data_IF_118917660223
#
_entry.id   IF_118917660223
#
_cell.length_a   1.000
_cell.length_b   1.000
_cell.length_c   1.000
_cell.angle_alpha   90.00
_cell.angle_beta   90.00
_cell.angle_gamma   90.00
#
_symmetry.space_group_name_H-M   'P 1'
#
loop_
_entity.id
_entity.type
_entity.pdbx_description
1 polymer ?
#
# COMPACT_ATOMS: atom_id res chain seq x y z
N UNK A 1 12.62 -8.31 18.95
CA UNK A 1 11.55 -7.14 18.03
C UNK A 1 10.69 -8.56 17.57
N UNK A 2 9.47 -8.47 17.34
CA UNK A 2 8.54 -9.24 16.86
C UNK A 2 7.97 -9.22 15.10
N UNK A 3 9.25 -9.53 14.87
CA UNK A 3 9.36 -9.55 13.42
C UNK A 3 8.45 -10.38 12.84
N UNK A 4 7.46 -10.22 11.80
CA UNK A 4 6.75 -11.05 10.93
C UNK A 4 6.86 -11.62 9.96
N UNK A 5 7.73 -10.83 9.28
CA UNK A 5 7.73 -11.26 7.92
C UNK A 5 9.03 -9.64 7.48
N UNK A 6 9.72 -10.21 6.61
CA UNK A 6 10.58 -8.68 5.83
C UNK A 6 9.84 -7.46 5.66
N UNK A 7 8.55 -7.86 5.02
CA UNK A 7 7.69 -6.76 4.44
C UNK A 7 7.23 -5.52 6.05
N UNK A 8 7.06 -6.54 7.04
CA UNK A 8 6.80 -5.76 8.33
C UNK A 8 8.23 -4.67 8.49
N UNK A 9 9.57 -4.87 8.10
CA UNK A 9 10.94 -4.14 8.27
C UNK A 9 10.95 -3.01 7.65
N UNK A 10 10.46 -3.53 6.33
CA UNK A 10 10.76 -2.45 5.29
C UNK A 10 9.61 -1.09 5.75
N UNK A 11 8.15 -1.96 5.76
CA UNK A 11 6.95 -0.92 5.86
C UNK A 11 7.29 0.00 7.11
N UNK A 12 8.17 -0.74 8.24
CA UNK A 12 8.04 0.40 9.47
C UNK A 12 9.15 1.31 9.32
N UNK A 13 10.72 0.97 8.85
CA UNK A 13 11.53 2.23 8.12
C UNK A 13 11.11 3.07 7.45
N UNK A 14 9.95 2.31 6.54
CA UNK A 14 9.24 3.51 5.17
C UNK A 14 8.67 4.15 5.66
N UNK A 15 7.55 3.91 7.36
CA UNK A 15 7.07 4.88 8.06
C UNK A 15 7.79 6.11 9.11
N UNK A 16 8.95 5.20 8.96
CA UNK A 16 10.18 6.21 9.68
C UNK A 16 10.41 7.44 8.89
N UNK A 17 11.20 7.09 7.92
CA UNK A 17 11.39 8.07 6.77
C UNK A 17 10.58 9.07 6.13
N UNK A 18 9.23 8.68 6.26
CA UNK A 18 7.83 9.46 5.85
C UNK A 18 8.13 10.50 6.70
N UNK A 19 7.81 9.89 8.24
CA UNK A 19 7.94 10.64 9.32
C UNK A 19 9.22 11.91 9.61
N UNK A 20 9.88 11.33 9.28
CA UNK A 20 11.52 12.02 8.93
C UNK A 20 11.44 13.24 7.90
N UNK A 21 10.75 12.75 6.67
CA UNK A 21 10.72 13.85 5.61
C UNK A 21 9.36 14.70 5.78
N UNK A 22 8.28 14.74 6.31
CA UNK A 22 7.43 15.68 6.71
C UNK A 22 7.78 16.45 7.75
N UNK A 23 9.27 16.13 9.05
CA UNK A 23 9.37 16.95 9.96
C UNK A 23 10.33 18.19 9.15
N UNK A 24 11.35 17.62 8.29
CA UNK A 24 11.78 18.58 7.25
C UNK A 24 11.97 19.24 6.37
N UNK A 25 10.79 18.19 5.67
CA UNK A 25 9.67 19.50 4.68
C UNK A 25 8.95 20.37 5.51
N UNK A 26 8.48 20.31 6.48
CA UNK A 26 7.82 21.53 7.18
C UNK A 26 6.26 21.44 6.50
N UNK A 27 6.06 20.12 5.86
CA UNK A 27 4.44 20.28 4.81
C UNK A 27 4.33 18.86 4.19
N UNK A 28 3.27 18.53 4.46
CA UNK A 28 2.63 17.12 3.80
C UNK A 28 3.52 16.52 2.91
N UNK A 29 3.94 15.09 3.21
CA UNK A 29 4.33 14.15 1.95
C UNK A 29 3.75 14.16 1.16
N UNK A 30 3.99 13.69 0.00
CA UNK A 30 2.87 12.89 -1.04
C UNK A 30 1.85 12.31 -0.41
N UNK A 31 2.30 11.28 0.01
CA UNK A 31 0.95 10.39 0.47
C UNK A 31 0.08 10.84 1.18
N UNK A 32 0.19 12.05 1.91
CA UNK A 32 -1.17 12.16 2.28
C UNK A 32 -1.55 13.50 1.93
N UNK A 33 -1.42 13.77 0.44
CA UNK A 33 -2.08 14.76 -0.34
C UNK A 33 -3.10 14.37 -1.21
N UNK A 34 -3.91 15.14 -1.34
CA UNK A 34 -3.92 16.45 -1.42
C UNK A 34 -4.79 16.84 -0.25
N UNK A 35 -4.34 17.92 0.53
CA UNK A 35 -5.04 18.28 1.23
C UNK A 35 -5.20 19.78 1.32
N UNK A 36 -6.81 20.54 1.27
CA UNK A 36 -6.94 21.90 0.79
C UNK A 36 -6.17 23.16 1.92
N UNK A 37 -5.95 24.09 1.12
CA UNK A 37 -5.32 24.83 1.96
C UNK A 37 -5.81 25.82 2.84
N UNK A 38 -7.03 25.85 2.37
CA UNK A 38 -8.11 26.41 3.63
C UNK A 38 -8.60 25.35 4.71
N UNK A 39 -8.10 24.21 5.08
CA UNK A 39 -8.22 23.40 5.83
C UNK A 39 -8.01 23.96 7.16
N UNK A 40 -8.63 23.81 8.09
CA UNK A 40 -8.60 24.57 9.16
C UNK A 40 -7.00 23.84 10.26
N UNK A 41 -6.60 24.73 10.74
CA UNK A 41 -5.48 23.92 11.82
C UNK A 41 -4.26 22.50 10.22
N UNK A 42 -4.28 23.09 9.48
CA UNK A 42 -3.77 23.14 8.23
C UNK A 42 -2.09 22.40 9.26
N UNK A 43 -1.02 23.11 9.32
CA UNK A 43 -0.23 22.74 9.87
C UNK A 43 -0.04 21.83 11.03
N UNK A 44 -1.05 21.92 11.98
CA UNK A 44 -0.84 21.07 13.06
C UNK A 44 -0.92 19.28 12.86
N UNK A 45 -1.91 19.50 11.66
CA UNK A 45 -2.30 18.63 10.49
C UNK A 45 -0.80 18.04 10.16
N UNK A 46 -0.03 18.45 9.45
CA UNK A 46 1.18 18.33 9.02
C UNK A 46 2.17 17.72 9.60
N UNK A 47 2.47 18.09 11.49
CA UNK A 47 3.04 18.10 12.44
C UNK A 47 2.32 16.21 12.65
N UNK A 48 1.34 16.58 12.71
CA UNK A 48 0.56 15.05 12.96
C UNK A 48 1.05 13.88 12.21
N UNK A 49 0.66 14.09 11.12
CA UNK A 49 1.00 13.33 9.70
C UNK A 49 2.51 12.30 9.69
N UNK A 50 2.90 13.50 9.92
CA UNK A 50 4.97 13.27 10.53
C UNK A 50 5.04 12.56 11.76
N UNK A 51 4.28 13.03 13.04
CA UNK A 51 4.66 12.32 14.26
C UNK A 51 3.98 10.80 14.19
N UNK A 52 2.67 10.60 13.72
CA UNK A 52 2.35 9.48 13.57
C UNK A 52 2.78 8.52 12.84
N UNK A 53 3.17 8.74 11.38
CA UNK A 53 4.04 8.19 10.86
C UNK A 53 5.45 7.88 11.50
N UNK A 54 6.17 8.45 12.15
CA UNK A 54 7.81 8.48 12.76
C UNK A 54 7.51 7.45 14.05
N UNK A 55 6.00 8.11 14.86
CA UNK A 55 6.34 7.06 15.78
C UNK A 55 5.39 5.75 16.03
N UNK A 56 4.49 5.47 15.08
CA UNK A 56 4.48 4.24 14.34
C UNK A 56 5.04 3.28 13.98
N UNK A 57 5.98 3.82 13.18
CA UNK A 57 7.38 2.98 12.37
C UNK A 57 8.15 2.58 13.31
N UNK A 58 8.39 3.62 14.20
CA UNK A 58 9.41 3.12 15.73
C UNK A 58 8.84 2.17 16.32
N UNK A 59 7.62 2.11 16.61
CA UNK A 59 6.97 1.50 17.00
C UNK A 59 6.50 -0.08 17.11
N UNK A 60 6.87 -0.22 15.29
CA UNK A 60 6.65 -1.39 14.78
C UNK A 60 7.90 -2.28 14.61
N UNK A 61 8.83 -1.69 15.35
CA UNK A 61 9.81 -2.22 15.09
C UNK A 61 10.50 -2.92 16.57
N UNK A 62 9.66 -2.58 17.65
CA UNK A 62 9.71 -3.01 18.78
C UNK A 62 8.57 -3.96 19.37
N UNK A 63 8.98 -5.17 20.01
CA UNK A 63 8.12 -6.49 20.09
C UNK A 63 6.75 -5.78 20.93
N UNK A 64 6.75 -4.69 22.36
CA UNK A 64 5.51 -4.74 23.20
C UNK A 64 4.78 -3.82 22.27
N UNK A 65 5.58 -2.37 21.72
CA UNK A 65 4.52 -1.86 21.02
C UNK A 65 4.48 -2.25 19.38
N UNK A 66 4.26 -3.12 18.79
CA UNK A 66 4.31 -3.37 17.70
C UNK A 66 2.56 -3.64 17.26
N UNK A 67 1.99 -4.19 18.09
CA UNK A 67 0.50 -4.77 17.81
C UNK A 67 -0.40 -3.03 18.06
N UNK A 68 -0.24 -2.55 19.10
CA UNK A 68 -0.56 -1.01 19.12
C UNK A 68 -0.23 -0.19 18.15
N UNK A 69 1.02 0.24 17.62
CA UNK A 69 1.40 0.89 16.87
C UNK A 69 0.70 0.45 15.14
N UNK A 70 0.52 -0.86 15.08
CA UNK A 70 -0.12 -1.21 13.83
C UNK A 70 -1.34 -0.81 13.61
N UNK A 71 -2.38 -0.93 15.13
CA UNK A 71 -3.49 -0.69 15.00
C UNK A 71 -3.70 0.83 14.97
N UNK A 72 -3.23 1.77 15.52
CA UNK A 72 -2.78 3.17 15.65
C UNK A 72 -3.18 3.68 13.93
N UNK A 73 -1.95 3.10 13.12
CA UNK A 73 -1.32 3.37 12.32
C UNK A 73 -2.81 3.04 11.02
N UNK A 74 -2.93 1.84 11.07
CA UNK A 74 -4.22 1.47 10.54
C UNK A 74 -5.50 2.43 10.64
N UNK A 75 -5.78 2.29 11.54
CA UNK A 75 -7.05 3.63 12.05
C UNK A 75 -7.01 4.85 11.60
N UNK A 76 -5.31 5.41 11.83
CA UNK A 76 -5.19 6.75 11.30
C UNK A 76 -5.34 6.71 9.91
N UNK A 77 -4.60 6.11 9.06
CA UNK A 77 -4.81 6.01 7.18
C UNK A 77 -5.92 5.43 7.13
N UNK A 78 -6.65 4.87 7.62
CA UNK A 78 -7.85 4.67 7.44
C UNK A 78 -8.93 6.01 7.45
N UNK A 79 -8.83 6.62 8.35
CA UNK A 79 -9.46 7.64 8.99
C UNK A 79 -9.17 8.84 7.39
N UNK A 80 -7.96 9.11 7.46
CA UNK A 80 -7.45 9.84 6.07
C UNK A 80 -8.29 9.53 5.04
N UNK A 81 -8.43 8.38 4.75
CA UNK A 81 -8.60 7.69 3.34
C UNK A 81 -10.07 8.14 3.62
N UNK A 82 -10.82 8.38 4.49
CA UNK A 82 -12.10 8.70 4.22
C UNK A 82 -12.24 10.06 4.35
N UNK A 83 -11.86 10.58 5.23
CA UNK A 83 -11.93 12.33 5.31
C UNK A 83 -11.32 12.77 3.95
N UNK A 84 -9.56 12.52 3.75
CA UNK A 84 -9.62 13.26 2.24
C UNK A 84 -9.48 12.97 1.23
N UNK A 85 -9.12 11.40 0.72
CA UNK A 85 -8.75 10.70 -0.34
C UNK A 85 -10.40 10.44 -0.88
N UNK A 86 -11.46 10.31 -0.18
CA UNK A 86 -12.54 9.50 -0.91
C UNK A 86 -13.29 10.48 -0.87
N UNK A 87 -13.21 11.46 -0.34
CA UNK A 87 -13.89 12.77 -0.98
C UNK A 87 -14.04 13.38 -2.36
N UNK A 88 -12.39 13.19 -2.79
CA UNK A 88 -12.25 13.16 -4.27
C UNK A 88 -13.02 12.71 -5.41
N UNK A 89 -13.16 11.13 -5.00
CA UNK A 89 -14.44 10.62 -5.90
C UNK A 89 -15.61 11.04 -5.83
N UNK A 90 -16.07 11.76 -4.99
CA UNK A 90 -17.30 12.27 -4.82
C UNK A 90 -17.20 13.50 -5.48
N UNK A 91 -16.35 14.72 -5.66
CA UNK A 91 -16.03 15.54 -5.99
C UNK A 91 -16.06 15.45 -7.30
N UNK A 92 -15.37 14.48 -7.98
CA UNK A 92 -15.05 14.43 -9.12
C UNK A 92 -15.10 12.16 -9.87
N UNK A 93 -16.17 12.17 -10.03
CA UNK A 93 -16.82 10.90 -10.22
C UNK A 93 -16.29 10.30 -11.37
N UNK A 94 -16.35 11.73 -12.42
CA UNK A 94 -16.19 10.49 -13.92
C UNK A 94 -14.58 11.27 -14.57
N UNK A 95 -13.69 11.78 -13.36
CA UNK A 95 -12.44 11.96 -13.18
C UNK A 95 -11.87 10.38 -12.93
N UNK A 96 -11.35 9.24 -13.89
CA UNK A 96 -9.57 9.02 -12.84
C UNK A 96 -8.55 9.58 -12.46
N UNK A 97 -7.94 9.20 -12.01
CA UNK A 97 -6.74 9.88 -11.09
C UNK A 97 -7.28 9.94 -9.45
N UNK A 98 -9.03 10.63 -9.74
CA UNK A 98 -9.71 10.59 -8.36
C UNK A 98 -9.69 9.43 -7.69
N UNK A 99 -9.81 7.88 -8.76
CA UNK A 99 -10.12 6.36 -8.46
C UNK A 99 -7.89 6.33 -7.99
N UNK A 100 -7.66 6.39 -8.48
CA UNK A 100 -6.19 6.11 -8.79
C UNK A 100 -5.33 6.61 -7.28
N UNK A 101 -5.68 8.43 -6.82
CA UNK A 101 -4.88 8.69 -5.73
C UNK A 101 -6.14 8.09 -4.64
N UNK A 102 -6.96 7.71 -4.48
CA UNK A 102 -7.87 6.91 -3.44
C UNK A 102 -7.48 5.78 -3.21
N UNK A 103 -7.08 4.52 -4.65
CA UNK A 103 -5.93 3.77 -4.60
C UNK A 103 -4.81 3.30 -4.02
N UNK A 104 -4.07 4.76 -4.32
CA UNK A 104 -2.77 4.81 -3.62
C UNK A 104 -2.75 4.73 -2.26
N UNK A 105 -3.81 5.54 -1.69
CA UNK A 105 -3.71 5.37 -0.04
C UNK A 105 -4.64 3.91 0.32
N UNK A 106 -5.54 3.38 -0.30
CA UNK A 106 -5.87 2.18 -0.36
C UNK A 106 -4.84 1.22 0.12
N UNK A 107 -3.96 1.17 -0.75
CA UNK A 107 -2.48 0.04 -0.79
C UNK A 107 -1.83 0.23 0.81
N UNK A 108 -2.09 1.38 1.13
CA UNK A 108 -1.31 1.65 2.57
C UNK A 108 -2.33 1.06 3.92
N UNK A 109 -3.75 1.38 3.54
CA UNK A 109 -3.91 1.02 4.80
C UNK A 109 -4.21 -0.39 4.84
N UNK A 110 -4.43 -1.41 3.40
CA UNK A 110 -4.17 -2.30 3.03
C UNK A 110 -3.16 -2.92 3.95
N UNK A 111 -1.79 -2.79 3.72
CA UNK A 111 -0.83 -3.37 4.22
C UNK A 111 -0.69 -2.83 5.59
N UNK A 112 -0.82 -1.59 6.30
CA UNK A 112 -0.91 -1.48 7.79
C UNK A 112 -2.24 -2.05 8.27
N UNK A 113 -3.15 -2.74 7.50
CA UNK A 113 -4.58 -3.43 7.97
C UNK A 113 -3.92 -5.00 8.31
N UNK A 114 -3.15 -5.60 6.97
CA UNK A 114 -2.95 -6.63 6.93
C UNK A 114 -1.99 -6.80 8.25
N UNK A 115 -0.75 -5.83 8.28
CA UNK A 115 0.16 -5.94 9.46
C UNK A 115 -0.40 -6.26 10.99
N UNK A 116 -1.92 -5.54 11.06
CA UNK A 116 -2.15 -5.50 12.30
C UNK A 116 -2.81 -6.77 12.62
N UNK A 117 -3.93 -6.96 11.13
CA UNK A 117 -4.19 -8.54 12.01
C UNK A 117 -3.10 -9.41 12.32
N UNK A 118 -1.72 -9.39 11.56
CA UNK A 118 -0.72 -10.23 11.49
C UNK A 118 0.01 -9.86 13.11
N UNK A 119 -0.25 -9.51 14.31
CA UNK A 119 0.28 -8.62 15.12
C UNK A 119 -0.37 -8.69 16.40
N UNK A 120 -1.89 -8.54 15.83
CA UNK A 120 -2.72 -8.55 17.28
C UNK A 120 -2.80 -9.30 17.67
N UNK A 121 -3.03 -9.60 19.22
CA UNK A 121 -3.01 -9.69 20.33
C UNK A 121 -4.31 -9.87 21.04
N UNK A 122 -4.90 -11.13 22.08
CA UNK A 122 -5.64 -11.53 22.56
C UNK A 122 -6.90 -10.41 23.00
N UNK A 123 -6.16 -9.27 23.27
CA UNK A 123 -7.49 -8.30 23.72
C UNK A 123 -8.09 -7.73 22.23
N UNK A 124 -6.99 -7.58 21.18
CA UNK A 124 -7.06 -6.73 19.72
C UNK A 124 -8.93 -7.88 19.38
N UNK A 125 -8.34 -8.89 19.34
CA UNK A 125 -9.09 -10.11 19.32
C UNK A 125 -10.66 -10.14 20.13
N UNK A 126 -10.51 -10.05 21.08
CA UNK A 126 -11.47 -10.00 22.22
C UNK A 126 -12.50 -8.38 21.50
N UNK A 127 -12.33 -7.61 21.24
CA UNK A 127 -12.43 -5.86 21.51
C UNK A 127 -12.68 -5.54 20.23
N UNK A 128 -11.87 -5.69 19.00
CA UNK A 128 -11.68 -5.45 17.74
C UNK A 128 -11.97 -6.45 16.71
N UNK A 129 -12.22 -7.90 16.81
CA UNK A 129 -12.51 -9.31 16.40
C UNK A 129 -12.70 -9.60 14.73
N UNK A 130 -13.48 -7.96 14.05
CA UNK A 130 -13.62 -7.71 12.85
C UNK A 130 -12.63 -7.68 12.60
N UNK A 131 -11.95 -6.21 13.00
CA UNK A 131 -10.80 -5.77 12.36
C UNK A 131 -9.39 -6.49 12.39
N UNK A 132 -8.98 -7.03 13.12
CA UNK A 132 -8.15 -7.99 13.78
C UNK A 132 -8.08 -9.40 13.72
N UNK A 133 -9.41 -9.90 12.98
CA UNK A 133 -9.42 -11.56 12.47
C UNK A 133 -9.06 -11.70 11.10
N UNK A 134 -9.65 -13.32 11.07
CA UNK A 134 -9.50 -13.72 9.32
C UNK A 134 -10.70 -12.90 8.50
N UNK A 135 -11.29 -12.01 9.12
CA UNK A 135 -12.38 -11.11 8.14
C UNK A 135 -11.93 -10.17 7.61
N UNK A 136 -11.01 -9.71 8.81
CA UNK A 136 -10.62 -8.17 8.06
C UNK A 136 -9.12 -8.60 7.56
N UNK A 137 -8.68 -9.24 7.45
CA UNK A 137 -7.39 -9.72 6.64
C UNK A 137 -8.01 -9.90 5.37
N UNK A 138 -9.25 -10.33 4.84
CA UNK A 138 -9.80 -10.35 3.76
C UNK A 138 -10.14 -9.19 3.33
N UNK A 139 -10.71 -8.45 3.76
CA UNK A 139 -11.16 -7.40 4.02
C UNK A 139 -10.12 -6.08 3.67
N UNK A 140 -8.63 -6.30 4.25
CA UNK A 140 -7.60 -5.73 3.83
C UNK A 140 -6.87 -6.23 2.63
N UNK A 141 -7.19 -7.83 1.75
CA UNK A 141 -6.81 -7.95 0.43
C UNK A 141 -7.72 -7.40 -0.53
N UNK A 142 -8.98 -7.42 -0.39
CA UNK A 142 -10.08 -7.16 -1.07
C UNK A 142 -9.91 -5.35 -1.21
N UNK A 143 -9.55 -4.87 -0.23
CA UNK A 143 -9.22 -3.44 -0.82
C UNK A 143 -7.87 -3.13 -1.18
N UNK A 144 -6.82 -3.79 -1.23
CA UNK A 144 -5.69 -3.74 -2.28
C UNK A 144 -6.18 -4.30 -3.34
N UNK A 145 -6.57 -5.24 -3.66
CA UNK A 145 -7.64 -5.86 -5.17
C UNK A 145 -7.84 -4.54 -6.01
N UNK A 146 -9.30 -4.00 -5.09
CA UNK A 146 -9.71 -2.70 -5.63
C UNK A 146 -8.70 -1.91 -6.12
N UNK A 147 -7.47 -1.70 -5.03
CA UNK A 147 -6.54 -0.37 -5.84
C UNK A 147 -5.58 -1.19 -6.93
N UNK A 148 -5.26 -2.51 -7.22
CA UNK A 148 -4.82 -2.28 -8.44
C UNK A 148 -5.24 -2.88 -9.57
N UNK A 149 -7.18 -2.65 -9.46
CA UNK A 149 -8.30 -2.73 -10.25
C UNK A 149 -7.83 -1.00 -10.80
N UNK A 150 -8.09 -0.47 -10.51
CA UNK A 150 -7.86 1.06 -10.38
C UNK A 150 -6.57 1.91 -11.27
N UNK A 151 -5.29 1.31 -10.48
CA UNK A 151 -4.48 1.58 -11.07
C UNK A 151 -4.39 0.46 -12.75
N UNK A 152 -4.99 -0.32 -12.45
CA UNK A 152 -4.99 -0.76 -14.33
C UNK A 152 -5.46 0.12 -15.23
N UNK A 153 -6.63 0.23 -14.48
CA UNK A 153 -7.70 1.43 -15.44
C UNK A 153 -7.04 2.74 -15.76
N UNK A 154 -6.05 3.43 -14.56
CA UNK A 154 -5.43 4.66 -14.72
C UNK A 154 -3.98 4.22 -15.91
N UNK A 155 -3.38 3.12 -16.01
CA UNK A 155 -2.61 2.85 -17.07
C UNK A 155 -3.39 3.35 -18.56
N UNK A 156 -4.53 2.65 -18.97
CA UNK A 156 -5.34 2.72 -19.95
C UNK A 156 -5.69 4.23 -20.41
N UNK A 157 -6.47 5.00 -19.15
CA UNK A 157 -7.02 6.15 -19.03
C UNK A 157 -5.87 7.91 -19.53
N UNK A 158 -4.60 7.44 -18.65
CA UNK A 158 -3.47 7.99 -18.63
C UNK A 158 -2.05 7.68 -19.49
N UNK A 159 -2.67 6.75 -20.59
CA UNK A 159 -1.09 6.27 -21.53
C UNK A 159 -0.59 7.56 -21.48
N UNK A 160 -0.85 8.74 -22.40
CA UNK A 160 0.13 9.83 -22.26
C UNK A 160 1.01 10.01 -21.64
N UNK A 161 0.41 10.03 -20.50
CA UNK A 161 1.37 10.49 -19.20
C UNK A 161 2.08 8.84 -18.77
N UNK A 162 1.81 7.84 -18.74
CA UNK A 162 2.40 6.79 -18.28
C UNK A 162 3.40 5.55 -19.41
N UNK A 163 3.06 5.98 -20.70
CA UNK A 163 3.97 5.66 -21.56
C UNK A 163 5.64 6.14 -22.00
N UNK A 164 5.74 7.66 -21.67
CA UNK A 164 6.79 8.46 -21.63
C UNK A 164 7.64 7.71 -20.32
N UNK A 165 7.24 7.28 -18.95
CA UNK A 165 7.58 7.14 -17.98
C UNK A 165 8.69 5.65 -18.33
N UNK A 166 7.94 4.64 -19.25
CA UNK A 166 9.32 3.67 -19.42
C UNK A 166 10.54 3.96 -20.10
N UNK A 167 11.47 3.13 -19.19
CA UNK A 167 12.87 3.98 -20.07
C UNK A 167 13.15 4.10 -21.33
N UNK A 168 13.74 5.10 -21.78
CA UNK A 168 14.39 4.97 -23.29
C UNK A 168 15.22 4.11 -23.88
N UNK A 169 15.61 3.69 -22.85
CA UNK A 169 16.28 2.43 -23.32
C UNK A 169 15.59 1.17 -24.05
N UNK A 170 14.09 0.92 -23.92
CA UNK A 170 13.26 -0.16 -23.85
C UNK A 170 12.48 0.37 -24.74
N UNK A 171 12.24 -0.87 -26.06
CA UNK A 171 11.49 -0.59 -27.07
C UNK A 171 9.95 -0.28 -26.61
N UNK A 172 9.01 -0.48 -27.18
CA UNK A 172 7.55 -0.82 -27.66
C UNK A 172 6.59 -0.06 -25.69
N UNK A 173 7.14 1.45 -25.63
CA UNK A 173 6.94 1.41 -24.68
C UNK A 173 5.08 1.70 -24.11
N UNK A 174 4.29 2.10 -25.45
CA UNK A 174 3.16 1.92 -25.27
C UNK A 174 2.45 0.73 -24.88
N UNK A 175 3.33 -0.43 -25.71
CA UNK A 175 2.97 -1.91 -25.14
C UNK A 175 3.38 -2.32 -23.61
N UNK A 176 4.49 -1.56 -22.65
CA UNK A 176 4.59 -1.78 -21.65
C UNK A 176 3.39 -1.28 -20.65
N UNK A 177 3.03 -0.19 -21.06
CA UNK A 177 1.79 0.55 -20.32
C UNK A 177 1.12 -0.28 -20.29
N UNK A 178 0.67 -1.25 -21.19
CA UNK A 178 -0.63 -1.53 -21.54
C UNK A 178 -0.93 -3.02 -21.02
N UNK A 179 0.78 -3.75 -20.97
CA UNK A 179 0.98 -4.90 -20.23
C UNK A 179 0.74 -4.74 -18.61
N UNK A 180 0.93 -3.59 -18.44
CA UNK A 180 1.39 -3.67 -17.00
C UNK A 180 -0.09 -3.43 -15.97
N UNK A 181 -0.23 -2.12 -16.69
CA UNK A 181 -1.46 -1.60 -16.83
C UNK A 181 -2.58 -3.28 -16.68
N UNK A 182 -2.77 -3.95 -17.77
CA UNK A 182 -3.40 -5.12 -17.88
C UNK A 182 -3.05 -6.01 -16.44
N UNK A 183 -1.78 -6.27 -15.97
CA UNK A 183 -1.05 -6.99 -15.00
C UNK A 183 -1.71 -6.41 -13.92
N UNK A 184 -2.01 -5.21 -13.70
CA UNK A 184 -2.55 -4.67 -12.58
C UNK A 184 -4.54 -4.93 -12.16
N UNK A 185 -4.60 -5.34 -13.34
CA UNK A 185 -6.34 -5.00 -13.42
C UNK A 185 -6.92 -6.77 -13.24
N UNK A 186 -6.15 -7.48 -13.70
CA UNK A 186 -6.02 -8.84 -13.53
C UNK A 186 -5.43 -9.30 -12.07
N UNK A 187 -4.33 -8.59 -11.71
CA UNK A 187 -4.14 -8.86 -9.87
C UNK A 187 -5.03 -8.55 -9.13
N UNK A 188 -6.13 -7.35 -9.73
CA UNK A 188 -7.14 -7.12 -8.39
C UNK A 188 -8.29 -8.37 -8.78
N UNK A 189 -8.89 -9.25 -10.05
CA UNK A 189 -9.50 -9.94 -10.09
C UNK A 189 -9.24 -10.91 -9.45
N UNK A 190 -8.13 -11.64 -10.09
CA UNK A 190 -7.36 -12.74 -9.06
C UNK A 190 -7.56 -13.01 -7.32
N UNK A 191 -7.45 -11.79 -7.03
CA UNK A 191 -7.07 -11.68 -5.47
C UNK A 191 -8.80 -11.47 -5.27
N UNK A 192 -9.90 -11.12 -5.84
CA UNK A 192 -10.98 -10.84 -5.35
C UNK A 192 -11.95 -12.94 -5.80
N UNK A 193 -11.05 -13.18 -6.57
CA UNK A 193 -11.46 -14.34 -7.10
C UNK A 193 -11.39 -15.13 -6.06
N UNK A 194 -9.91 -15.36 -5.46
CA UNK A 194 -8.98 -16.26 -4.50
C UNK A 194 -8.60 -17.14 -5.42
N UNK A 195 -8.23 -16.74 -6.67
CA UNK A 195 -7.72 -17.70 -7.86
C UNK A 195 -6.53 -16.80 -8.10
N UNK A 196 -4.98 -18.03 -7.98
CA UNK A 196 -4.26 -17.25 -7.94
C UNK A 196 -3.81 -15.82 -7.10
N UNK A 197 -4.63 -15.65 -6.15
CA UNK A 197 -4.51 -14.86 -5.30
C UNK A 197 -2.86 -14.53 -5.05
N UNK A 198 -2.16 -15.43 -4.37
CA UNK A 198 -0.84 -15.51 -3.74
C UNK A 198 0.09 -14.64 -4.83
N UNK A 199 0.37 -15.16 -6.03
CA UNK A 199 1.02 -14.73 -7.06
C UNK A 199 0.40 -13.51 -7.66
N UNK A 200 -0.58 -13.09 -7.50
CA UNK A 200 -1.23 -11.93 -8.10
C UNK A 200 -0.70 -10.80 -6.80
N UNK A 201 -0.46 -11.05 -5.84
CA UNK A 201 -0.55 -10.28 -4.70
C UNK A 201 1.14 -9.81 -4.66
N UNK A 202 2.29 -11.19 -4.67
CA UNK A 202 3.62 -10.52 -4.92
C UNK A 202 3.85 -10.20 -6.58
N UNK A 203 3.34 -10.57 -7.47
CA UNK A 203 3.56 -9.81 -8.95
C UNK A 203 3.08 -8.16 -8.63
N UNK A 204 2.31 -7.87 -8.26
CA UNK A 204 1.81 -6.82 -8.26
C UNK A 204 2.65 -5.87 -7.65
N UNK A 205 2.94 -6.41 -6.58
CA UNK A 205 3.78 -5.92 -5.31
C UNK A 205 5.60 -5.80 -6.15
N UNK A 206 6.12 -6.89 -7.09
CA UNK A 206 7.42 -6.93 -7.63
C UNK A 206 7.48 -5.47 -8.91
N UNK A 207 5.75 -5.56 -9.38
CA UNK A 207 5.51 -4.52 -10.42
C UNK A 207 5.55 -2.59 -9.81
N UNK A 208 5.40 -3.12 -8.77
CA UNK A 208 5.50 -1.55 -8.08
C UNK A 208 7.08 -1.32 -7.90
N UNK A 209 7.45 -2.01 -7.34
CA UNK A 209 8.99 -2.26 -7.13
C UNK A 209 9.86 -2.00 -8.32
N UNK A 210 9.40 -2.70 -9.20
CA UNK A 210 10.35 -2.40 -10.68
C UNK A 210 9.98 -1.17 -11.13
N UNK A 211 8.69 -0.57 -11.41
CA UNK A 211 8.53 0.53 -11.61
C UNK A 211 9.28 1.87 -10.75
N UNK A 212 9.17 1.43 -8.71
CA UNK A 212 9.78 2.73 -8.28
C UNK A 212 11.58 2.69 -8.81
N UNK A 213 12.24 1.89 -9.30
CA UNK A 213 14.01 1.90 -9.70
C UNK A 213 13.70 2.28 -11.01
N UNK A 214 12.81 1.23 -11.61
CA UNK A 214 13.20 1.53 -13.12
C UNK A 214 12.89 2.96 -14.16
N UNK A 215 11.87 4.05 -12.73
CA UNK A 215 11.76 5.21 -13.21
C UNK A 215 12.20 6.18 -13.21
N UNK A 216 12.68 6.42 -11.61
CA UNK A 216 13.25 7.50 -10.55
C UNK A 216 14.44 6.80 -10.36
N UNK A 217 14.89 5.91 -10.70
CA UNK A 217 16.31 5.83 -10.42
C UNK A 217 17.23 5.84 -11.69
N UNK A 218 17.27 6.14 -12.55
CA UNK A 218 17.69 6.39 -13.87
C UNK A 218 17.60 8.18 -13.62
N UNK A 219 16.09 8.83 -13.37
CA UNK A 219 16.71 10.37 -13.53
C UNK A 219 17.04 10.69 -12.09
N UNK A 220 16.91 10.23 -10.97
CA UNK A 220 18.34 10.69 -10.24
C UNK A 220 19.21 10.79 -10.68
N UNK A 221 19.54 9.71 -10.77
CA UNK A 221 21.27 8.73 -11.03
C UNK A 221 21.76 10.41 -12.65
N UNK A 222 20.83 10.96 -12.95
CA UNK A 222 20.69 11.54 -14.07
C UNK A 222 21.02 13.35 -13.89
N UNK A 223 20.48 13.33 -12.31
CA UNK A 223 20.25 14.82 -11.83
C UNK A 223 18.72 15.44 -12.41
N UNK A 224 17.92 15.09 -13.13
CA UNK A 224 17.16 15.24 -13.93
C UNK A 224 15.57 15.72 -13.34
N UNK A 225 15.50 14.85 -12.30
CA UNK A 225 14.31 14.48 -11.37
C UNK A 225 13.89 16.03 -10.70
N UNK A 226 12.75 16.24 -10.82
CA UNK A 226 11.93 17.34 -10.15
C UNK A 226 11.52 17.42 -9.04
N UNK A 227 11.23 18.11 -8.59
CA UNK A 227 10.56 18.08 -6.45
C UNK A 227 8.96 17.06 -6.62
N UNK A 228 8.30 17.18 -7.74
CA UNK A 228 7.24 16.63 -7.84
C UNK A 228 7.83 14.75 -7.72
N UNK A 229 8.57 15.04 -9.08
CA UNK A 229 9.15 13.45 -8.98
C UNK A 229 9.45 12.91 -8.00
N UNK A 230 9.72 13.31 -6.90
CA UNK A 230 10.79 13.10 -5.97
C UNK A 230 9.63 12.50 -5.09
N UNK A 231 8.59 13.44 -5.15
CA UNK A 231 7.17 12.95 -4.49
C UNK A 231 6.88 11.81 -4.85
N UNK A 232 6.60 11.43 -6.15
CA UNK A 232 6.35 10.15 -7.23
C UNK A 232 6.96 8.90 -6.28
N UNK A 233 8.55 9.40 -6.32
CA UNK A 233 9.06 8.02 -5.93
C UNK A 233 9.00 7.94 -4.61
N UNK A 234 8.54 8.58 -3.71
CA UNK A 234 8.57 8.26 -2.30
C UNK A 234 6.71 7.29 -2.42
N UNK A 235 6.30 8.47 -3.17
CA UNK A 235 5.03 7.17 -2.77
C UNK A 235 5.26 5.68 -3.64
N UNK A 236 6.00 5.67 -4.78
CA UNK A 236 6.48 4.06 -5.49
C UNK A 236 6.49 3.47 -3.91
N UNK A 237 7.69 4.08 -3.57
CA UNK A 237 8.43 2.90 -2.50
C UNK A 237 7.69 2.75 -1.69
N UNK A 238 6.65 3.66 -0.83
CA UNK A 238 5.57 3.38 0.49
C UNK A 238 4.68 2.42 -0.20
N UNK A 239 3.87 2.68 -1.61
CA UNK A 239 2.93 1.56 -2.39
C UNK A 239 3.67 0.21 -1.92
N UNK A 240 5.13 -0.20 -2.83
CA UNK A 240 6.06 -1.12 -2.86
C UNK A 240 5.86 -1.58 -1.18
N UNK A 241 6.33 -0.93 -0.12
CA UNK A 241 6.48 -1.33 0.91
C UNK A 241 5.11 -1.89 2.17
N UNK A 242 3.91 -1.18 1.80
CA UNK A 242 3.18 -1.63 2.22
C UNK A 242 2.01 -3.32 1.18
N UNK A 243 2.39 -3.08 -0.14
CA UNK A 243 1.98 -4.29 -1.22
C UNK A 243 2.86 -5.30 -0.55
N UNK A 244 4.15 -5.06 -0.13
CA UNK A 244 4.60 -6.42 0.00
C UNK A 244 3.88 -6.66 1.34
N UNK A 245 3.48 -6.32 3.02
CA UNK A 245 3.08 -6.62 3.46
C UNK A 245 2.01 -7.56 3.45
N UNK A 246 0.95 -7.09 2.38
CA UNK A 246 0.07 -7.56 1.66
C UNK A 246 -0.04 -9.12 1.13
N UNK A 247 1.40 -8.86 0.39
CA UNK A 247 2.25 -10.25 -0.19
C UNK A 247 2.66 -11.31 0.82
N UNK A 248 3.40 -10.44 1.84
CA UNK A 248 3.14 -11.90 2.88
C UNK A 248 2.57 -12.59 3.93
N UNK A 249 1.05 -11.64 3.92
CA UNK A 249 -0.29 -12.12 3.98
C UNK A 249 -0.15 -13.19 3.70
N UNK A 250 0.19 -13.47 2.16
CA UNK A 250 -0.39 -14.79 2.00
C UNK A 250 0.50 -15.69 2.09
N UNK A 251 1.43 -16.20 2.57
CA UNK A 251 2.76 -16.87 2.67
C UNK A 251 1.90 -17.94 3.16
N UNK A 252 1.21 -18.25 4.06
CA UNK A 252 0.71 -19.75 4.58
C UNK A 252 -0.60 -20.37 3.33
N UNK A 253 -1.42 -19.13 2.53
CA UNK A 253 -2.34 -19.48 1.35
C UNK A 253 -1.71 -20.33 -0.05
N UNK A 254 -1.99 -21.41 -0.56
CA UNK A 254 -1.97 -22.07 -1.65
C UNK A 254 -1.85 -20.81 -3.16
N UNK A 255 -1.00 -21.60 -4.41
CA UNK A 255 -0.65 -20.99 -5.32
C UNK A 255 -1.56 -20.82 -5.76
N UNK A 256 -2.69 -21.94 -5.99
CA UNK A 256 -3.88 -21.90 -7.32
C UNK A 256 -5.09 -21.32 -6.55
N UNK A 257 -5.46 -21.90 -5.04
CA UNK A 257 -6.46 -21.26 -4.68
C UNK A 257 -6.48 -20.79 -3.23
N UNK A 258 -6.70 -19.84 -2.53
CA UNK A 258 -6.22 -19.19 -1.67
C UNK A 258 -6.49 -19.96 -0.20
N UNK A 259 -7.90 -20.40 -0.23
CA UNK A 259 -8.63 -21.51 0.35
C UNK A 259 -7.90 -23.01 0.63
N UNK A 260 -6.94 -23.45 -0.07
CA UNK A 260 -6.48 -24.79 -0.42
C UNK A 260 -6.04 -25.38 1.55
N UNK A 261 -7.22 -25.57 2.11
CA UNK A 261 -6.97 -26.27 3.24
C UNK A 261 -5.72 -27.56 3.38
N UNK A 262 -4.36 -27.10 4.67
CA UNK A 262 -3.60 -28.39 4.58
C UNK A 262 -5.21 -29.03 5.18
N UNK A 263 -5.57 -30.52 4.62
CA UNK A 263 -6.00 -31.34 5.17
C UNK A 263 -5.29 -31.94 6.72
N UNK A 264 -6.01 -31.26 8.08
CA UNK A 264 -5.50 -31.82 8.93
C UNK A 264 -5.14 -33.37 9.18
N UNK A 265 -4.14 -33.70 9.11
CA UNK A 265 -4.01 -35.53 8.78
C UNK A 265 -4.80 -35.70 10.78
N UNK A 266 -5.92 -36.52 10.55
CA UNK A 266 -6.43 -37.22 11.63
C UNK A 266 -5.26 -37.72 12.36
N UNK A 267 -4.81 -37.17 13.96
CA UNK A 267 -4.54 -38.04 14.93
C UNK A 267 -4.42 -39.43 14.91
N UNK A 268 -3.58 -39.93 14.43
CA UNK A 268 -3.62 -41.79 14.39
C UNK A 268 -3.70 -41.60 16.31
N UNK A 269 -4.67 -41.82 16.63
CA UNK A 269 -5.01 -42.85 18.32
C UNK A 269 -4.39 -44.26 18.07
N UNK A 270 -3.35 -43.65 19.32
CA UNK A 270 -2.16 -45.28 19.05
C UNK A 270 -1.57 -44.94 20.55
#
# INVERSE_FOLDING_TARGET
>A
MRIVSVGHVVFALTMIGVGILGVVQGDFVQIWQPVPRAFPAREVLVWLCAAVSLVCGAGLLWRRTAAPAARVLFFYLLLWMIVFKLRFIFLAPLTEGSYQSNGENAVIVAGAWALYVMLAGEWDRRHLGFFSGKTGLRAARVLYALAMIAFGLSHFFYLNLTAPLVPAWLPWHVGFAYFTGSAYFVAGLAIIAGILAKPAAILSTLQMGLFTFLVWLPLALAGTITASQWGEFIVSWVLTAAAWVVADSYRDAGWIFANAQRRVQPATAG
#
